data_IF_175422960259
#
_entry.id   IF_175422960259
#
_cell.length_a   1.000
_cell.length_b   1.000
_cell.length_c   1.000
_cell.angle_alpha   90.00
_cell.angle_beta   90.00
_cell.angle_gamma   90.00
#
_symmetry.space_group_name_H-M   'P 1'
#
loop_
_entity.id
_entity.type
_entity.pdbx_description
1 polymer ?
#
# COMPACT_ATOMS: atom_id res chain seq x y z
N UNK A 1 3.31 -0.02 15.92
CA UNK A 1 4.50 -0.16 15.47
C UNK A 1 5.84 0.35 15.12
N UNK A 2 6.51 0.75 15.50
CA UNK A 2 8.04 1.35 14.65
C UNK A 2 7.88 0.72 13.39
N UNK A 3 8.42 2.06 12.18
CA UNK A 3 9.07 1.74 10.87
C UNK A 3 9.94 0.63 11.01
N UNK A 4 9.81 -0.06 9.98
CA UNK A 4 10.86 -1.35 10.02
C UNK A 4 10.46 -2.23 11.21
N UNK A 5 9.82 -2.29 12.07
CA UNK A 5 9.04 -3.50 12.63
C UNK A 5 9.02 -4.97 11.55
N UNK A 6 9.86 -5.99 12.15
CA UNK A 6 9.11 -7.48 11.62
C UNK A 6 8.17 -7.35 12.14
N UNK A 7 7.40 -8.53 11.37
CA UNK A 7 5.87 -8.94 12.11
C UNK A 7 5.57 -10.46 11.23
N UNK A 8 5.37 -11.17 11.90
CA UNK A 8 4.85 -12.46 11.69
C UNK A 8 4.13 -12.99 12.34
N UNK A 9 2.82 -13.83 11.55
CA UNK A 9 1.39 -13.78 11.80
C UNK A 9 1.28 -15.04 11.77
N UNK A 10 0.85 -16.19 12.70
CA UNK A 10 0.67 -17.69 12.70
C UNK A 10 -1.03 -17.72 12.03
N UNK A 11 -1.34 -18.00 10.79
CA UNK A 11 -2.62 -18.03 10.18
C UNK A 11 -2.70 -19.09 9.71
N UNK A 12 -3.82 -19.49 9.48
CA UNK A 12 -4.30 -20.77 8.50
C UNK A 12 -4.85 -20.72 7.01
N UNK A 13 -4.88 -21.61 6.88
CA UNK A 13 -5.39 -21.67 4.69
C UNK A 13 -5.85 -22.90 4.61
N UNK A 14 -7.17 -22.92 3.44
CA UNK A 14 -7.72 -23.91 3.28
C UNK A 14 -8.97 -24.15 4.39
N UNK A 15 -8.95 -25.64 4.93
CA UNK A 15 -9.98 -26.01 5.90
C UNK A 15 -9.46 -26.00 6.68
N UNK A 16 -8.17 -25.67 7.19
CA UNK A 16 -7.56 -26.00 8.68
C UNK A 16 -8.20 -24.01 8.83
N UNK A 17 -8.87 -23.60 8.18
CA UNK A 17 -9.42 -22.36 9.03
C UNK A 17 -10.64 -22.43 10.17
N UNK A 18 -11.22 -23.56 10.27
CA UNK A 18 -11.95 -24.36 10.85
C UNK A 18 -11.13 -24.33 12.53
N UNK A 19 -10.03 -24.30 12.76
CA UNK A 19 -9.30 -24.55 13.93
C UNK A 19 -8.28 -23.18 14.30
N UNK A 20 -8.66 -22.29 13.08
CA UNK A 20 -7.50 -21.06 13.44
C UNK A 20 -7.91 -20.13 12.83
N UNK A 21 -7.70 -19.21 13.65
CA UNK A 21 -7.61 -17.60 12.95
C UNK A 21 -7.47 -17.40 11.51
N UNK A 22 -8.49 -17.49 9.96
CA UNK A 22 -7.24 -16.74 8.96
C UNK A 22 -7.39 -15.66 8.70
N UNK A 23 -5.70 -15.15 8.23
CA UNK A 23 -5.37 -13.88 8.06
C UNK A 23 -5.54 -13.35 6.67
N UNK A 24 -6.16 -12.88 6.41
CA UNK A 24 -5.61 -12.80 4.75
C UNK A 24 -4.65 -11.42 4.66
N UNK A 25 -3.39 -11.48 3.33
CA UNK A 25 -2.38 -10.79 3.19
C UNK A 25 -2.62 -9.63 2.56
N UNK A 26 -4.07 -9.55 2.34
CA UNK A 26 -4.39 -7.97 1.93
C UNK A 26 -4.29 -7.22 3.36
N UNK A 27 -5.48 -7.63 4.74
CA UNK A 27 -5.40 -7.15 5.87
C UNK A 27 -4.14 -6.75 6.79
N UNK A 28 -3.29 -7.62 6.26
CA UNK A 28 -1.65 -7.38 6.77
C UNK A 28 -1.62 -5.92 6.38
N UNK A 29 -1.65 -6.05 4.71
CA UNK A 29 -1.36 -4.85 4.05
C UNK A 29 -1.91 -3.34 4.18
N UNK A 30 -3.23 -3.79 4.50
CA UNK A 30 -3.88 -2.37 5.16
C UNK A 30 -3.48 -2.20 6.31
N UNK A 31 -2.75 -2.75 7.43
CA UNK A 31 -1.89 -2.62 8.50
C UNK A 31 -0.64 -1.64 8.41
N UNK A 32 -0.50 -1.34 7.32
CA UNK A 32 0.66 -0.72 6.72
C UNK A 32 1.99 -1.42 6.82
N UNK A 33 1.78 -2.74 6.68
CA UNK A 33 2.94 -3.87 6.39
C UNK A 33 3.30 -4.28 4.94
N UNK A 34 4.17 -4.33 4.56
CA UNK A 34 4.73 -4.99 3.47
C UNK A 34 4.95 -6.35 3.65
N UNK A 35 3.75 -7.05 2.83
CA UNK A 35 4.17 -8.41 3.11
C UNK A 35 5.27 -9.10 2.32
N UNK A 36 5.74 -10.19 2.95
CA UNK A 36 7.47 -10.46 2.17
C UNK A 36 7.36 -11.86 1.91
N UNK A 37 6.68 -12.80 2.65
CA UNK A 37 6.05 -13.88 2.45
C UNK A 37 5.09 -14.68 2.85
N UNK A 38 4.39 -15.53 2.26
CA UNK A 38 3.28 -16.50 3.03
C UNK A 38 3.65 -17.46 2.62
N UNK A 39 3.97 -18.95 4.08
CA UNK A 39 4.26 -19.94 3.86
C UNK A 39 3.06 -20.81 4.35
N UNK A 40 2.54 -21.58 3.41
CA UNK A 40 1.48 -22.37 3.60
C UNK A 40 2.30 -24.17 3.41
N UNK A 41 2.49 -24.74 4.73
CA UNK A 41 2.67 -25.66 4.77
C UNK A 41 1.75 -26.94 4.05
N UNK A 42 2.83 -28.09 3.08
CA UNK A 42 2.40 -28.85 2.27
C UNK A 42 1.81 -30.06 2.87
N UNK A 43 2.81 -30.52 4.31
CA UNK A 43 2.57 -31.60 5.02
C UNK A 43 1.60 -31.54 5.98
N UNK A 44 0.63 -32.29 6.51
CA UNK A 44 -0.38 -32.25 7.57
C UNK A 44 0.33 -32.26 8.78
N UNK A 45 1.69 -32.36 9.37
CA UNK A 45 2.23 -32.21 10.53
C UNK A 45 2.25 -30.92 11.23
N UNK A 46 1.99 -29.62 10.21
CA UNK A 46 2.13 -28.11 10.27
C UNK A 46 0.96 -27.94 10.35
N UNK A 47 0.06 -27.65 11.56
CA UNK A 47 -1.21 -26.76 11.07
C UNK A 47 -1.12 -25.02 10.78
N UNK A 48 -0.50 -24.38 11.06
CA UNK A 48 -0.14 -22.96 10.85
C UNK A 48 0.61 -22.99 9.57
N UNK A 49 -0.34 -21.74 8.95
CA UNK A 49 0.64 -20.85 7.59
C UNK A 49 1.11 -19.15 8.22
N UNK A 50 2.22 -19.55 7.39
CA UNK A 50 2.70 -18.26 8.54
C UNK A 50 3.21 -17.08 6.86
N UNK A 51 2.58 -15.99 7.81
CA UNK A 51 3.00 -14.52 7.26
C UNK A 51 4.15 -13.74 7.65
N UNK A 52 5.27 -13.06 7.07
CA UNK A 52 6.34 -12.54 7.04
C UNK A 52 6.08 -11.01 6.36
N UNK A 53 5.84 -10.20 7.18
CA UNK A 53 5.82 -8.87 6.59
C UNK A 53 6.46 -7.78 7.49
N UNK A 54 6.60 -6.34 7.25
CA UNK A 54 7.58 -5.88 7.38
C UNK A 54 6.39 -4.06 7.64
N UNK A 55 6.41 -3.61 8.93
CA UNK A 55 5.96 -2.05 8.73
C UNK A 55 7.11 -1.38 7.72
N UNK A 56 6.19 -0.57 6.79
CA UNK A 56 6.89 0.52 5.82
C UNK A 56 7.12 1.56 7.03
N UNK A 57 7.88 2.38 6.30
CA UNK A 57 8.56 3.57 6.60
C UNK A 57 7.84 4.91 6.06
N UNK A 58 6.59 4.80 5.44
CA UNK A 58 5.51 5.45 4.70
C UNK A 58 5.00 6.20 5.41
N UNK A 59 5.03 6.06 6.68
CA UNK A 59 4.05 6.95 7.61
C UNK A 59 4.12 8.39 7.80
N UNK A 60 5.25 8.85 7.24
CA UNK A 60 5.94 9.95 7.27
C UNK A 60 5.91 11.01 5.88
N UNK A 61 5.49 10.56 5.15
CA UNK A 61 4.97 11.17 3.92
C UNK A 61 4.04 11.77 3.70
N UNK A 62 3.11 12.64 4.34
CA UNK A 62 1.90 13.31 4.25
C UNK A 62 1.72 13.65 2.76
N UNK A 63 0.35 13.26 2.26
CA UNK A 63 -0.31 13.47 0.56
C UNK A 63 0.79 15.20 0.37
N UNK A 64 1.84 14.89 -0.62
CA UNK A 64 2.26 15.88 -1.02
C UNK A 64 1.16 16.86 -1.57
N UNK A 65 0.46 17.30 -0.90
CA UNK A 65 -0.45 18.85 -1.06
C UNK A 65 0.52 19.67 -1.73
N UNK A 66 0.88 19.59 -3.02
CA UNK A 66 1.61 20.46 -3.84
C UNK A 66 0.32 21.82 -3.55
N UNK A 67 1.07 23.54 -3.18
CA UNK A 67 0.22 24.31 -3.23
C UNK A 67 -0.57 24.34 -4.33
N UNK A 68 -2.35 24.74 -4.63
CA UNK A 68 -2.87 24.47 -5.62
C UNK A 68 -2.43 25.64 -6.68
N UNK A 69 -1.91 24.72 -7.59
CA UNK A 69 -1.39 25.90 -8.85
C UNK A 69 -3.15 26.35 -9.67
N UNK A 70 -2.69 27.63 -9.56
CA UNK A 70 -3.56 28.24 -10.55
C UNK A 70 -4.05 27.68 -11.82
N UNK A 71 -3.56 26.56 -12.38
CA UNK A 71 -4.43 25.77 -13.14
C UNK A 71 -5.51 24.99 -12.89
N UNK A 72 -5.67 24.68 -11.54
CA UNK A 72 -6.76 23.89 -11.06
C UNK A 72 -8.05 24.22 -10.32
N UNK A 73 -8.44 25.70 -10.57
CA UNK A 73 -9.22 26.49 -9.99
C UNK A 73 -9.83 26.59 -10.82
N UNK A 74 -9.46 26.66 -12.11
CA UNK A 74 -10.55 26.75 -13.38
C UNK A 74 -11.77 25.73 -13.86
N UNK A 75 -11.10 24.57 -13.51
CA UNK A 75 -11.52 22.83 -13.72
C UNK A 75 -12.85 22.18 -12.87
N UNK A 76 -12.71 23.12 -11.55
CA UNK A 76 -13.51 23.19 -9.84
C UNK A 76 -15.29 22.63 -10.92
N UNK A 77 -15.65 22.98 -11.72
CA UNK A 77 -17.00 22.80 -12.39
C UNK A 77 -17.26 21.49 -12.92
N UNK A 78 -15.90 20.70 -13.37
CA UNK A 78 -16.61 19.37 -13.39
C UNK A 78 -15.48 18.20 -13.54
N UNK A 79 -15.47 17.54 -12.55
CA UNK A 79 -15.19 16.04 -11.86
C UNK A 79 -14.48 16.07 -10.63
N UNK A 80 -14.92 14.70 -10.46
CA UNK A 80 -14.35 14.61 -8.67
C UNK A 80 -13.30 13.47 -8.61
N UNK A 81 -12.28 13.77 -9.75
CA UNK A 81 -11.11 13.20 -9.56
C UNK A 81 -10.21 14.10 -10.02
N UNK A 82 -8.67 13.76 -9.07
CA UNK A 82 -7.76 14.28 -9.15
C UNK A 82 -6.71 14.03 -10.04
N UNK A 83 -6.96 14.86 -11.05
CA UNK A 83 -6.48 14.04 -12.79
C UNK A 83 -4.90 14.65 -12.13
N UNK A 84 -3.99 13.34 -12.43
CA UNK A 84 -2.17 12.95 -12.34
C UNK A 84 -1.81 14.26 -13.66
N UNK A 85 -2.69 14.49 -14.53
CA UNK A 85 -2.29 14.49 -15.71
C UNK A 85 -1.25 16.57 -15.57
N UNK A 86 -1.75 17.67 -14.52
CA UNK A 86 -1.32 18.69 -14.53
C UNK A 86 -0.34 18.88 -14.12
N UNK A 87 0.12 17.98 -13.58
CA UNK A 87 2.01 17.88 -12.83
C UNK A 87 2.56 17.03 -13.78
N UNK A 88 2.56 16.32 -14.91
CA UNK A 88 3.12 15.89 -15.72
C UNK A 88 3.51 16.67 -16.91
N UNK A 89 2.21 17.41 -17.61
CA UNK A 89 2.07 18.30 -18.35
C UNK A 89 2.89 20.21 -17.60
N UNK A 90 2.82 20.26 -16.37
CA UNK A 90 3.61 21.05 -16.14
C UNK A 90 4.55 20.60 -16.36
N UNK A 91 5.61 20.02 -15.79
CA UNK A 91 6.98 19.25 -15.77
C UNK A 91 7.41 19.07 -17.60
N UNK A 92 6.70 18.81 -18.32
CA UNK A 92 6.65 18.77 -20.03
C UNK A 92 7.15 20.32 -20.61
N UNK A 93 5.95 21.21 -19.90
CA UNK A 93 6.33 22.74 -20.64
C UNK A 93 7.84 23.06 -20.21
N UNK A 94 8.32 23.10 -18.84
CA UNK A 94 9.23 23.52 -17.94
C UNK A 94 10.09 22.86 -19.26
N UNK A 95 10.34 21.54 -19.48
CA UNK A 95 11.28 21.02 -20.18
C UNK A 95 10.95 21.70 -21.69
N UNK A 96 10.54 21.85 -21.95
CA UNK A 96 9.99 22.70 -23.85
C UNK A 96 10.67 24.34 -23.18
N UNK A 97 10.87 24.21 -22.50
CA UNK A 97 11.04 26.16 -22.39
C UNK A 97 12.53 25.78 -21.78
N UNK A 98 12.74 25.06 -21.45
CA UNK A 98 14.67 25.05 -21.53
C UNK A 98 15.35 24.39 -22.26
N UNK A 99 14.91 24.06 -23.47
CA UNK A 99 15.55 24.17 -24.56
C UNK A 99 15.09 24.65 -25.66
#
# INVERSE_FOLDING_TARGET
>A
MAAGAALVVRSAHGARGFLCPVVEPAEVRRGGFQVLAVHHPDNAEMVYSVIVARKGYLELVPPVVNPPCNCCEVEKARSSVPSTSCHLDAMDEIRRRAW
#
